data_IF_499873082224
#
_entry.id   IF_499873082224
#
_cell.length_a   1.000
_cell.length_b   1.000
_cell.length_c   1.000
_cell.angle_alpha   90.00
_cell.angle_beta   90.00
_cell.angle_gamma   90.00
#
_symmetry.space_group_name_H-M   'P 1'
#
loop_
_entity.id
_entity.type
_entity.pdbx_description
1 polymer ?
#
# COMPACT_ATOMS: atom_id res chain seq x y z
N UNK A 1 -22.68 8.56 -11.34
CA UNK A 1 -21.78 9.07 -10.27
C UNK A 1 -21.15 7.77 -10.20
N UNK A 2 -21.96 6.69 -9.59
CA UNK A 2 -21.39 5.81 -8.86
C UNK A 2 -21.03 4.33 -9.96
N UNK A 3 -21.46 4.42 -10.91
CA UNK A 3 -20.83 3.25 -12.38
C UNK A 3 -19.82 4.42 -12.67
N UNK A 4 -19.67 5.58 -13.15
CA UNK A 4 -18.28 5.99 -13.56
C UNK A 4 -16.88 5.69 -12.09
N UNK A 5 -17.52 5.83 -11.28
CA UNK A 5 -16.26 5.51 -9.85
C UNK A 5 -15.69 3.65 -10.06
N UNK A 6 -16.79 2.51 -10.41
CA UNK A 6 -16.71 1.64 -10.51
C UNK A 6 -15.93 1.39 -11.64
N UNK A 7 -15.90 1.97 -12.72
CA UNK A 7 -15.25 1.89 -13.97
C UNK A 7 -14.00 2.22 -13.60
N UNK A 8 -14.07 3.45 -13.31
CA UNK A 8 -12.55 3.68 -12.85
C UNK A 8 -11.91 2.78 -11.86
N UNK A 9 -12.51 2.44 -10.73
CA UNK A 9 -11.59 1.41 -10.03
C UNK A 9 -11.22 -0.23 -10.66
N UNK A 10 -12.29 -0.21 -11.71
CA UNK A 10 -12.07 -1.47 -12.22
C UNK A 10 -10.50 -1.09 -13.21
N UNK A 11 -10.37 -0.23 -13.96
CA UNK A 11 -9.54 0.23 -14.55
C UNK A 11 -8.04 0.09 -14.21
N UNK A 12 -8.29 0.58 -12.80
CA UNK A 12 -7.10 0.81 -11.95
C UNK A 12 -6.39 -0.75 -11.68
N UNK A 13 -7.37 -1.64 -11.06
CA UNK A 13 -7.51 -2.82 -10.92
C UNK A 13 -6.63 -3.52 -11.71
N UNK A 14 -7.29 -3.05 -12.76
CA UNK A 14 -6.50 -4.31 -14.20
C UNK A 14 -4.70 -3.36 -14.26
N UNK A 15 -4.59 -2.90 -14.31
CA UNK A 15 -3.40 -1.70 -14.06
C UNK A 15 -2.50 -1.94 -12.29
N UNK A 16 -2.97 -2.04 -11.55
CA UNK A 16 -2.25 -2.59 -10.27
C UNK A 16 -2.14 -3.40 -9.35
N UNK A 17 -3.43 -4.20 -9.76
CA UNK A 17 -3.71 -5.25 -8.99
C UNK A 17 -5.16 -5.07 -8.15
N UNK A 18 -5.46 -5.91 -7.36
CA UNK A 18 -6.72 -6.21 -6.60
C UNK A 18 -5.86 -5.77 -5.36
N UNK A 19 -6.32 -4.72 -4.56
CA UNK A 19 -6.17 -4.50 -3.23
C UNK A 19 -6.69 -5.38 -1.99
N UNK A 20 -7.30 -6.65 -1.96
CA UNK A 20 -7.93 -7.51 -1.53
C UNK A 20 -6.98 -8.16 -0.41
N UNK A 21 -5.97 -8.87 -1.68
CA UNK A 21 -4.62 -9.75 -1.49
C UNK A 21 -3.78 -9.48 -0.55
N UNK A 22 -3.66 -7.90 -0.66
CA UNK A 22 -2.83 -7.28 0.08
C UNK A 22 -3.18 -6.50 1.09
N UNK A 23 -3.89 -6.95 1.32
CA UNK A 23 -4.98 -6.00 2.62
C UNK A 23 -5.31 -6.92 4.07
N UNK A 24 -4.07 -6.36 5.15
CA UNK A 24 -4.05 -7.86 6.27
C UNK A 24 -5.15 -6.95 7.32
N UNK A 25 -6.55 -7.37 7.61
CA UNK A 25 -7.24 -6.83 8.94
C UNK A 25 -7.30 -7.76 9.85
N UNK A 26 -7.12 -7.46 11.14
CA UNK A 26 -7.59 -8.45 11.68
C UNK A 26 -8.97 -8.30 12.80
N UNK A 27 -9.28 -9.11 14.02
CA UNK A 27 -10.61 -8.68 14.43
C UNK A 27 -10.14 -7.53 15.43
N UNK A 28 -11.18 -6.86 15.66
CA UNK A 28 -11.56 -5.91 16.86
C UNK A 28 -11.69 -6.44 17.98
N UNK A 29 -10.68 -6.90 19.16
CA UNK A 29 -11.00 -7.14 20.62
C UNK A 29 -10.86 -5.93 21.56
N UNK A 30 -11.69 -5.79 22.26
CA UNK A 30 -12.01 -5.12 23.51
C UNK A 30 -12.77 -5.90 24.66
N UNK A 31 -12.42 -5.65 25.90
CA UNK A 31 -12.48 -6.46 27.08
C UNK A 31 -12.84 -7.95 26.85
N UNK A 32 -11.77 -8.68 26.00
CA UNK A 32 -11.49 -9.76 25.75
C UNK A 32 -12.89 -10.35 24.81
N UNK A 33 -14.00 -9.61 24.13
CA UNK A 33 -14.51 -9.70 23.47
C UNK A 33 -14.25 -9.45 21.87
N UNK A 34 -14.77 -10.14 20.82
CA UNK A 34 -14.58 -10.00 19.56
C UNK A 34 -15.63 -9.22 19.09
N UNK A 35 -15.56 -7.66 18.73
CA UNK A 35 -16.52 -7.21 17.82
C UNK A 35 -16.66 -7.03 16.78
N UNK A 36 -17.45 -8.49 15.83
CA UNK A 36 -17.80 -8.99 14.60
C UNK A 36 -17.82 -7.32 13.92
N UNK A 37 -18.45 -6.27 13.97
CA UNK A 37 -19.16 -4.84 13.78
C UNK A 37 -17.29 -4.10 13.10
N UNK A 38 -16.00 -4.67 14.31
CA UNK A 38 -15.56 -3.55 13.94
C UNK A 38 -13.91 -4.45 13.40
N UNK A 39 -13.19 -4.22 12.71
CA UNK A 39 -12.22 -4.51 12.09
C UNK A 39 -11.15 -4.01 12.46
N UNK A 40 -9.72 -4.31 12.53
CA UNK A 40 -8.48 -3.37 13.01
C UNK A 40 -7.46 -3.56 12.29
N UNK A 41 -7.39 -2.37 11.35
CA UNK A 41 -6.41 -2.08 10.16
C UNK A 41 -4.88 -2.36 10.68
N UNK A 42 -3.99 -3.89 9.79
CA UNK A 42 -2.87 -4.61 10.63
C UNK A 42 -1.92 -3.71 9.63
N UNK A 43 -1.86 -3.36 8.36
CA UNK A 43 -1.01 -3.36 7.23
C UNK A 43 -1.89 -3.16 5.90
N UNK A 44 -1.52 -2.18 5.21
CA UNK A 44 -1.21 -3.04 3.64
C UNK A 44 -0.51 -2.83 2.64
N UNK A 45 0.43 -3.27 1.80
CA UNK A 45 0.46 -3.42 0.97
C UNK A 45 0.35 -3.64 0.03
N UNK A 46 1.15 -2.74 -1.28
CA UNK A 46 0.75 -2.34 -2.48
C UNK A 46 2.36 -1.79 -3.57
N UNK A 47 2.04 -2.73 -4.62
CA UNK A 47 3.16 -3.06 -5.18
C UNK A 47 3.10 -2.46 -6.65
N UNK A 48 3.58 -1.44 -7.52
CA UNK A 48 3.20 -1.43 -9.11
C UNK A 48 3.96 -2.05 -10.14
N UNK A 49 3.49 -2.18 -10.83
CA UNK A 49 4.07 -2.78 -12.03
C UNK A 49 5.38 -2.44 -12.13
N UNK A 50 5.83 -1.20 -12.61
CA UNK A 50 7.06 -0.97 -12.65
C UNK A 50 8.65 -1.12 -11.43
N UNK A 51 7.47 -1.34 -10.31
CA UNK A 51 8.74 -2.32 -9.15
C UNK A 51 8.86 -3.69 -9.96
N UNK A 52 8.12 -4.64 -10.21
CA UNK A 52 8.67 -5.55 -10.97
C UNK A 52 9.65 -5.63 -12.21
N UNK A 53 9.61 -4.40 -13.10
CA UNK A 53 10.44 -4.03 -13.69
C UNK A 53 12.00 -3.66 -13.30
N UNK A 54 11.35 -3.01 -12.24
CA UNK A 54 12.36 -2.19 -11.69
C UNK A 54 13.73 -3.09 -11.04
N UNK A 55 12.98 -4.22 -10.45
CA UNK A 55 14.16 -5.61 -9.73
C UNK A 55 15.26 -6.27 -11.24
N UNK A 56 14.64 -5.69 -12.59
CA UNK A 56 15.13 -6.40 -13.79
C UNK A 56 16.47 -5.60 -14.11
N UNK A 57 16.48 -4.39 -13.58
CA UNK A 57 17.95 -3.36 -13.39
C UNK A 57 18.96 -3.97 -12.65
N UNK A 58 20.28 -4.38 -13.22
CA UNK A 58 21.41 -4.58 -12.88
C UNK A 58 21.64 -4.11 -11.42
N UNK A 59 21.28 -2.57 -11.09
CA UNK A 59 21.89 -2.24 -9.37
C UNK A 59 20.49 -1.25 -9.45
N UNK A 60 19.47 -1.55 -8.78
CA UNK A 60 18.25 -0.79 -8.34
C UNK A 60 19.09 -0.48 -7.06
N UNK A 61 19.07 0.99 -7.11
CA UNK A 61 19.20 1.59 -5.97
C UNK A 61 17.77 1.80 -4.92
N UNK A 62 17.68 1.55 -3.99
CA UNK A 62 16.31 1.30 -3.32
C UNK A 62 16.42 2.19 -2.16
N UNK A 63 15.40 3.27 -1.94
CA UNK A 63 15.69 4.18 -0.57
C UNK A 63 13.96 4.07 0.02
N UNK A 64 14.21 3.79 1.00
CA UNK A 64 13.00 3.60 1.90
C UNK A 64 12.60 4.62 2.86
N UNK A 65 11.39 5.73 2.79
CA UNK A 65 11.37 6.62 3.31
C UNK A 65 10.09 6.44 4.29
N UNK A 66 9.38 7.07 5.47
CA UNK A 66 8.76 6.72 6.31
C UNK A 66 8.55 8.28 7.36
N UNK A 67 6.95 8.27 6.70
CA UNK A 67 5.96 9.54 7.22
C UNK A 67 5.08 9.03 8.67
N UNK A 68 5.60 9.56 9.47
CA UNK A 68 4.00 9.26 10.41
C UNK A 68 2.93 10.16 10.09
N UNK A 69 2.00 9.13 9.92
CA UNK A 69 0.37 9.84 9.50
C UNK A 69 0.25 9.98 11.16
N UNK A 70 -0.53 11.41 10.76
CA UNK A 70 -0.96 12.10 12.20
C UNK A 70 -2.29 12.62 12.01
N UNK A 71 -3.36 12.74 12.62
CA UNK A 71 -4.95 12.54 12.69
C UNK A 71 -5.81 10.87 13.08
N UNK A 72 -6.91 11.01 12.94
CA UNK A 72 -7.40 9.92 12.87
C UNK A 72 -6.93 8.50 12.74
N UNK A 73 -6.23 8.40 12.10
CA UNK A 73 -5.30 7.37 11.64
C UNK A 73 -3.89 7.43 12.00
N UNK A 74 -3.25 6.67 12.98
CA UNK A 74 -2.55 6.66 13.64
C UNK A 74 -1.83 4.99 13.08
N UNK A 75 -0.48 5.61 12.51
CA UNK A 75 0.58 4.58 11.50
C UNK A 75 1.17 5.48 10.99
N UNK A 76 2.29 4.74 10.39
CA UNK A 76 3.41 4.71 9.81
C UNK A 76 3.24 5.12 8.28
N UNK A 77 3.26 5.81 6.95
CA UNK A 77 3.49 5.38 5.81
C UNK A 77 4.81 5.25 5.33
N UNK A 78 5.57 4.31 5.34
CA UNK A 78 6.49 3.75 4.19
C UNK A 78 6.04 3.53 2.79
N UNK A 79 6.93 3.97 2.08
CA UNK A 79 7.55 3.92 1.01
C UNK A 79 8.87 3.71 0.18
N UNK A 80 9.08 2.67 -0.41
CA UNK A 80 9.78 2.91 -1.17
C UNK A 80 10.04 2.78 -2.61
N UNK A 81 11.05 3.92 -3.17
CA UNK A 81 11.44 4.22 -4.02
C UNK A 81 12.39 3.46 -4.82
N UNK A 82 13.16 3.28 -6.44
CA UNK A 82 13.84 3.19 -6.45
C UNK A 82 14.06 4.06 -7.85
N UNK A 83 15.65 4.36 -8.01
CA UNK A 83 16.06 5.25 -9.18
C UNK A 83 16.39 4.42 -10.43
N UNK A 84 15.97 4.94 -11.72
CA UNK A 84 16.40 4.60 -12.81
C UNK A 84 17.79 4.98 -13.71
N UNK A 85 17.71 4.22 -15.08
CA UNK A 85 19.27 5.16 -15.33
C UNK A 85 19.23 6.28 -15.76
N UNK A 86 18.26 6.79 -15.85
CA UNK A 86 17.94 8.68 -16.06
C UNK A 86 17.92 9.24 -14.55
N UNK A 87 17.85 9.08 -13.68
CA UNK A 87 17.93 9.52 -12.17
C UNK A 87 16.98 10.04 -11.71
N UNK A 88 15.83 9.45 -12.61
CA UNK A 88 14.05 9.24 -12.44
C UNK A 88 14.09 9.00 -11.00
N UNK A 89 13.23 8.94 -9.99
CA UNK A 89 12.45 8.52 -8.76
C UNK A 89 11.06 8.03 -8.70
N UNK A 90 11.22 6.44 -9.25
CA UNK A 90 10.07 5.83 -9.45
C UNK A 90 9.78 4.95 -8.43
N UNK A 91 8.19 5.16 -7.43
CA UNK A 91 7.50 4.16 -6.72
C UNK A 91 7.39 2.61 -6.89
N UNK A 92 8.12 2.05 -5.87
CA UNK A 92 7.90 0.45 -5.92
C UNK A 92 6.82 0.11 -5.12
N UNK A 93 6.69 0.45 -3.72
CA UNK A 93 6.03 0.04 -3.00
C UNK A 93 5.34 0.65 -1.91
N UNK A 94 3.91 0.96 -1.74
CA UNK A 94 3.83 2.16 -0.34
C UNK A 94 3.09 0.86 0.92
N UNK A 95 3.43 1.20 2.18
CA UNK A 95 2.82 0.08 2.79
C UNK A 95 2.76 1.65 4.25
N UNK A 96 1.09 1.18 4.63
CA UNK A 96 0.58 1.91 6.06
C UNK A 96 0.64 0.46 6.96
N UNK A 97 1.55 0.93 8.22
CA UNK A 97 1.74 0.15 9.38
C UNK A 97 1.26 1.04 10.60
N UNK A 98 0.37 0.29 11.48
CA UNK A 98 0.10 0.70 12.32
C UNK A 98 0.76 0.97 13.35
N UNK A 99 1.01 2.33 14.15
CA UNK A 99 2.14 2.38 15.09
C UNK A 99 1.80 2.03 16.28
#
# INVERSE_FOLDING_TARGET
>A
YREVWKAEQKVISRVFGDWEDLLEIIDYVSNNVVDARFCKFRRVFWTFKSAYDAFNYPKPIMQIDGTFLCGKYYGTLLIATTQDDNAHILPIVFVVVEG
#
